data_IF_059455624805
#
_entry.id   IF_059455624805
#
_cell.length_a   1.000
_cell.length_b   1.000
_cell.length_c   1.000
_cell.angle_alpha   90.00
_cell.angle_beta   90.00
_cell.angle_gamma   90.00
#
_symmetry.space_group_name_H-M   'P 1'
#
loop_
_entity.id
_entity.type
_entity.pdbx_description
1 polymer ?
#
# COMPACT_ATOMS: atom_id res chain seq x y z
N UNK A 1 5.51 1.55 4.13
CA UNK A 1 4.03 0.81 4.62
C UNK A 1 3.04 1.40 5.66
N UNK A 2 3.82 2.19 6.46
CA UNK A 2 2.77 2.94 7.88
C UNK A 2 1.85 3.39 6.79
N UNK A 3 1.79 4.38 5.80
CA UNK A 3 0.99 5.48 4.98
C UNK A 3 0.18 4.60 4.53
N UNK A 4 0.27 2.87 3.71
CA UNK A 4 -0.43 2.75 2.93
C UNK A 4 -1.80 1.96 3.68
N UNK A 5 -1.53 1.47 4.45
CA UNK A 5 -2.17 0.67 5.06
C UNK A 5 -3.35 1.39 6.75
N UNK A 6 -4.35 0.71 6.61
CA UNK A 6 -5.40 1.41 7.73
C UNK A 6 -4.98 0.60 9.05
N UNK A 7 -5.50 1.06 10.22
CA UNK A 7 -5.44 0.50 10.90
C UNK A 7 -5.85 -0.90 11.39
N UNK A 8 -5.49 -1.61 12.21
CA UNK A 8 -4.09 -1.39 12.76
C UNK A 8 -2.90 -1.76 12.36
N UNK A 9 -2.43 -1.67 10.93
CA UNK A 9 -0.91 -2.59 10.59
C UNK A 9 -0.74 -1.24 10.17
N UNK A 10 -1.46 -0.31 9.86
CA UNK A 10 -0.88 1.33 9.33
C UNK A 10 -1.49 2.68 9.98
N UNK A 11 -1.56 3.35 9.12
CA UNK A 11 -1.68 4.96 9.21
C UNK A 11 -2.70 5.34 8.26
N UNK A 12 -3.00 4.86 7.37
CA UNK A 12 -3.61 5.71 6.17
C UNK A 12 -4.93 5.95 6.55
N UNK A 13 -5.19 7.14 6.66
CA UNK A 13 -6.90 7.48 7.43
C UNK A 13 -7.59 7.40 6.47
N UNK A 14 -9.32 6.99 6.73
CA UNK A 14 -10.29 6.54 5.93
C UNK A 14 -11.03 8.14 5.59
N UNK A 15 -11.14 8.10 4.35
CA UNK A 15 -12.08 8.99 3.80
C UNK A 15 -13.35 8.66 2.54
N UNK A 16 -14.38 9.28 2.38
CA UNK A 16 -14.92 8.63 1.31
C UNK A 16 -15.36 9.37 0.18
N UNK A 17 -14.44 8.91 -0.41
CA UNK A 17 -13.96 9.38 -1.91
C UNK A 17 -13.62 7.60 -3.03
N UNK A 18 -13.39 7.55 -3.88
CA UNK A 18 -13.75 6.62 -5.05
C UNK A 18 -12.36 5.44 -4.32
N UNK A 19 -11.58 5.50 -3.81
CA UNK A 19 -10.57 4.90 -2.78
C UNK A 19 -11.26 4.40 -1.67
N UNK A 20 -12.53 4.41 -1.59
CA UNK A 20 -13.15 3.59 -0.48
C UNK A 20 -14.57 3.87 -0.60
N UNK A 21 -14.97 3.00 -2.08
CA UNK A 21 -16.50 2.69 -2.97
C UNK A 21 -16.94 4.42 -2.67
N UNK A 22 -16.49 5.22 -2.60
CA UNK A 22 -17.23 6.62 -2.33
C UNK A 22 -17.99 6.78 -0.69
N UNK A 23 -17.50 6.02 -0.09
CA UNK A 23 -18.12 5.55 0.95
C UNK A 23 -19.88 5.12 1.02
N UNK A 24 -19.96 4.21 0.20
CA UNK A 24 -21.63 3.69 -0.03
C UNK A 24 -21.57 2.85 0.79
N UNK A 25 -22.31 2.93 1.44
CA UNK A 25 -22.40 1.69 2.58
C UNK A 25 -23.41 0.71 1.80
N UNK A 26 -24.12 0.21 1.15
CA UNK A 26 -24.56 -0.60 0.41
C UNK A 26 -22.99 -1.77 -0.11
N UNK A 27 -22.78 -0.67 -0.95
CA UNK A 27 -21.55 -1.52 -1.83
C UNK A 27 -20.59 -2.06 -0.56
N UNK A 28 -20.41 -1.31 0.89
CA UNK A 28 -19.25 -1.88 1.22
C UNK A 28 -19.71 -3.11 2.37
N UNK A 29 -21.04 -3.13 2.53
CA UNK A 29 -21.77 -3.96 3.25
C UNK A 29 -21.82 -5.31 2.52
N UNK A 30 -22.37 -5.52 1.48
CA UNK A 30 -23.05 -6.29 0.27
C UNK A 30 -21.05 -6.92 -0.30
N UNK A 31 -20.22 -6.37 -0.18
CA UNK A 31 -18.92 -6.87 -1.00
C UNK A 31 -17.83 -7.12 0.19
N UNK A 32 -17.79 -6.44 0.87
CA UNK A 32 -16.72 -6.67 2.15
C UNK A 32 -17.00 -6.80 3.40
N UNK A 33 -18.30 -6.87 3.70
CA UNK A 33 -18.90 -6.88 5.11
C UNK A 33 -18.26 -5.54 6.19
N UNK A 34 -19.23 -4.34 5.19
CA UNK A 34 -18.35 -3.14 6.07
C UNK A 34 -17.67 -2.81 6.18
N UNK A 35 -17.03 -1.55 6.76
CA UNK A 35 -15.95 -0.82 6.25
C UNK A 35 -14.69 -1.31 6.64
N UNK A 36 -14.62 -2.27 7.97
CA UNK A 36 -13.82 -2.95 8.26
C UNK A 36 -13.12 -4.35 7.54
N UNK A 37 -13.81 -5.20 6.69
CA UNK A 37 -13.63 -5.89 5.60
C UNK A 37 -12.95 -5.08 4.57
N UNK A 38 -13.82 -4.24 4.00
CA UNK A 38 -12.80 -3.29 3.48
C UNK A 38 -11.66 -3.30 3.79
N UNK A 39 -11.28 -2.11 4.44
CA UNK A 39 -10.05 -2.03 5.18
C UNK A 39 -8.71 -3.21 5.12
N UNK A 40 -9.14 -4.36 5.52
CA UNK A 40 -8.57 -5.61 5.81
C UNK A 40 -8.49 -5.98 4.31
N UNK A 41 -9.15 -5.83 3.48
CA UNK A 41 -9.20 -6.76 1.48
C UNK A 41 -8.39 -5.67 1.58
N UNK A 42 -8.25 -3.96 1.80
CA UNK A 42 -7.33 -3.25 0.49
C UNK A 42 -6.36 -3.57 1.38
N UNK A 43 -6.20 -3.45 2.44
CA UNK A 43 -4.78 -3.89 3.05
C UNK A 43 -4.05 -5.05 2.55
N UNK A 44 -4.55 -6.21 2.72
CA UNK A 44 -4.62 -7.42 1.95
C UNK A 44 -3.80 -7.18 0.51
N UNK A 45 -4.39 -6.97 -0.27
CA UNK A 45 -4.50 -6.19 -1.73
C UNK A 45 -3.49 -5.34 -1.88
N UNK A 46 -3.06 -4.64 -1.26
CA UNK A 46 -1.86 -3.43 -1.73
C UNK A 46 -0.80 -3.89 -1.55
N UNK A 47 -0.34 -3.43 -2.98
CA UNK A 47 0.82 -3.02 -3.95
C UNK A 47 1.87 -1.25 -3.80
N UNK A 48 2.96 -1.78 -3.26
CA UNK A 48 4.01 -0.72 -2.67
C UNK A 48 5.26 -1.05 -3.40
N UNK A 49 5.50 -0.45 -4.03
CA UNK A 49 6.96 -0.82 -4.73
C UNK A 49 8.18 0.59 -4.57
N UNK A 50 8.97 0.26 -4.38
CA UNK A 50 10.16 1.10 -4.23
C UNK A 50 10.76 1.47 -5.34
N UNK A 51 11.21 2.65 -5.77
CA UNK A 51 11.70 3.49 -6.90
C UNK A 51 13.32 4.11 -6.61
N UNK A 52 14.17 2.91 -7.01
CA UNK A 52 15.54 3.50 -7.15
C UNK A 52 16.47 4.17 -7.87
N UNK A 53 16.70 5.40 -7.41
CA UNK A 53 17.07 6.43 -8.31
C UNK A 53 18.18 7.21 -7.99
N UNK A 54 18.99 7.41 -6.39
CA UNK A 54 19.67 8.07 -6.20
C UNK A 54 20.71 7.00 -5.73
N UNK A 55 21.57 7.70 -5.75
CA UNK A 55 23.12 7.27 -5.27
C UNK A 55 23.23 6.94 -3.79
N UNK A 56 22.19 7.43 -3.35
CA UNK A 56 21.88 6.79 -1.76
C UNK A 56 21.16 5.66 -1.37
N UNK A 57 19.77 5.44 -2.37
CA UNK A 57 19.40 4.56 -2.36
C UNK A 57 20.13 3.13 -2.74
N UNK A 58 20.78 3.51 -3.31
CA UNK A 58 21.83 2.32 -4.36
C UNK A 58 22.66 2.00 -3.07
N UNK A 59 23.15 2.74 -2.00
CA UNK A 59 24.24 2.02 -1.20
C UNK A 59 23.26 2.10 -0.14
N UNK A 60 22.03 1.83 -0.10
CA UNK A 60 21.45 1.31 1.01
C UNK A 60 20.48 -0.15 0.59
N UNK A 61 20.87 -0.60 -0.36
CA UNK A 61 19.90 -1.29 -1.23
C UNK A 61 19.81 -2.45 -0.44
N UNK A 62 21.15 -3.44 0.31
CA UNK A 62 20.34 -4.30 1.22
C UNK A 62 19.36 -4.12 2.04
N UNK A 63 19.22 -2.69 2.81
CA UNK A 63 18.24 -2.23 4.00
C UNK A 63 16.73 -2.15 3.34
N UNK A 64 16.58 -2.30 1.88
CA UNK A 64 15.31 -1.45 1.20
C UNK A 64 14.40 -2.50 1.12
N UNK A 65 14.66 -4.11 0.38
CA UNK A 65 14.04 -4.79 0.52
C UNK A 65 13.45 -5.78 1.65
N UNK A 66 13.95 -5.42 2.55
CA UNK A 66 14.42 -5.98 3.81
C UNK A 66 12.99 -5.12 4.58
N UNK A 67 11.97 -4.36 4.16
CA UNK A 67 11.23 -3.30 4.78
C UNK A 67 9.99 -4.56 4.69
N UNK A 68 9.56 -5.43 5.51
CA UNK A 68 8.26 -6.06 5.67
C UNK A 68 7.09 -5.15 4.87
N UNK A 69 6.47 -5.94 4.17
CA UNK A 69 5.28 -5.22 3.19
C UNK A 69 5.58 -4.67 1.75
N UNK A 70 6.82 -4.20 1.72
CA UNK A 70 7.39 -3.52 0.29
C UNK A 70 6.72 -5.05 -0.88
N UNK A 71 6.26 -4.41 -1.53
CA UNK A 71 6.40 -5.66 -2.80
C UNK A 71 7.80 -5.72 -3.64
N UNK A 72 8.09 -4.88 -4.01
CA UNK A 72 9.60 -4.90 -4.52
C UNK A 72 10.41 -3.71 -4.96
N UNK A 73 11.13 -3.76 -5.98
CA UNK A 73 11.92 -2.83 -6.10
C UNK A 73 11.82 -2.52 -7.21
N UNK A 74 12.12 -1.33 -7.97
CA UNK A 74 12.21 -0.88 -9.55
C UNK A 74 13.37 0.08 -9.78
N UNK A 75 14.28 -0.38 -10.82
CA UNK A 75 15.19 0.47 -10.55
C UNK A 75 15.18 0.82 -12.80
N UNK A 76 15.60 2.06 -12.52
CA UNK A 76 15.61 1.95 -14.53
C UNK A 76 16.97 2.07 -14.89
N UNK A 77 18.06 1.57 -14.70
CA UNK A 77 19.49 1.37 -15.07
C UNK A 77 19.55 0.05 -15.77
N UNK A 78 18.89 -0.52 -15.56
CA UNK A 78 18.92 -2.17 -16.45
C UNK A 78 18.41 -1.91 -17.86
N UNK A 79 17.63 -0.77 -18.03
CA UNK A 79 16.79 -0.96 -19.54
C UNK A 79 17.39 -0.60 -20.63
N UNK A 80 18.48 0.07 -20.15
CA UNK A 80 19.55 0.57 -21.15
C UNK A 80 20.83 -0.25 -21.76
#
# INVERSE_FOLDING_TARGET
MNACLFPPEGKRSWRGGRGTEFNDNKVLEEKYDGKSGFANWANANMLVWAQIESKMAWENLDGIPAVTGLTGIRNYWWAA
#
